data_IF_581962184993
#
_entry.id   IF_581962184993
#
_cell.length_a   1.000
_cell.length_b   1.000
_cell.length_c   1.000
_cell.angle_alpha   90.00
_cell.angle_beta   90.00
_cell.angle_gamma   90.00
#
_symmetry.space_group_name_H-M   'P 1'
#
loop_
_entity.id
_entity.type
_entity.pdbx_description
1 polymer ?
#
# COMPACT_ATOMS: atom_id res chain seq x y z
N UNK A 1 0.00 57.06 32.63
CA UNK A 1 0.61 57.69 33.92
C UNK A 1 0.27 58.24 35.12
N UNK A 2 0.15 57.29 36.05
CA UNK A 2 -0.36 57.58 36.92
C UNK A 2 0.03 59.14 38.37
N UNK A 3 -1.12 59.79 38.11
CA UNK A 3 -1.34 61.03 38.99
C UNK A 3 -0.96 61.10 40.99
N UNK A 4 -0.10 61.07 41.01
CA UNK A 4 -0.25 60.47 42.77
C UNK A 4 -0.36 62.11 43.43
N UNK A 5 -1.17 62.29 44.66
CA UNK A 5 -0.93 63.43 45.57
C UNK A 5 -0.06 63.90 46.14
N UNK A 6 0.64 65.40 45.58
CA UNK A 6 1.70 65.56 46.42
C UNK A 6 1.57 66.23 47.62
N UNK A 7 2.15 65.79 48.63
CA UNK A 7 2.11 66.79 50.02
C UNK A 7 3.59 67.30 50.41
N UNK A 8 3.28 68.74 50.23
CA UNK A 8 4.19 69.47 50.60
C UNK A 8 5.71 69.31 49.54
N UNK A 9 6.98 68.53 50.04
CA UNK A 9 7.81 68.41 49.37
C UNK A 9 8.26 66.63 48.05
N UNK A 10 7.14 66.03 48.46
CA UNK A 10 7.37 64.74 47.68
C UNK A 10 5.53 64.07 48.02
N UNK A 11 5.23 62.87 47.04
CA UNK A 11 4.53 61.98 46.74
C UNK A 11 3.69 61.71 48.16
N UNK A 12 2.59 61.28 48.06
CA UNK A 12 1.78 60.62 49.23
C UNK A 12 2.04 59.23 49.44
N UNK A 13 2.85 59.32 50.69
CA UNK A 13 3.94 57.46 50.28
C UNK A 13 2.77 56.72 50.56
N UNK A 14 1.52 56.42 51.12
CA UNK A 14 0.83 55.52 51.20
C UNK A 14 0.12 55.57 50.04
N UNK A 15 -0.28 55.70 48.95
CA UNK A 15 -0.78 56.08 47.73
C UNK A 15 0.45 55.52 46.70
N UNK A 16 1.74 56.04 46.91
CA UNK A 16 2.78 55.12 46.14
C UNK A 16 3.17 53.69 46.57
N UNK A 17 2.72 53.26 47.76
CA UNK A 17 3.06 52.25 48.10
C UNK A 17 2.05 51.57 48.19
N UNK A 18 0.96 51.50 48.01
CA UNK A 18 -0.44 50.72 47.25
C UNK A 18 -0.06 50.27 45.82
N UNK A 19 0.03 51.62 45.09
CA UNK A 19 0.25 51.33 43.78
C UNK A 19 2.12 50.54 43.18
N UNK A 20 2.67 50.80 44.04
CA UNK A 20 3.72 49.71 43.91
C UNK A 20 3.73 48.17 44.48
N UNK A 21 3.22 48.14 45.22
CA UNK A 21 2.14 46.74 45.63
C UNK A 21 1.35 46.33 44.96
N UNK A 22 -0.03 47.07 44.55
CA UNK A 22 -0.58 46.59 42.60
C UNK A 22 0.21 46.32 42.45
N UNK A 23 0.96 47.07 41.49
CA UNK A 23 1.97 46.75 40.72
C UNK A 23 2.77 45.58 40.36
N UNK A 24 3.72 45.46 41.65
CA UNK A 24 4.38 44.09 41.70
C UNK A 24 2.84 42.61 41.75
N UNK A 25 2.15 42.91 43.05
CA UNK A 25 0.93 41.49 42.31
C UNK A 25 0.30 41.31 41.04
N UNK A 26 0.05 42.89 40.60
CA UNK A 26 -0.18 42.22 39.02
C UNK A 26 0.86 41.61 38.32
N UNK A 27 2.16 42.33 38.58
CA UNK A 27 3.66 41.24 37.65
C UNK A 27 3.71 40.13 38.42
N UNK A 28 3.54 39.65 39.36
CA UNK A 28 4.17 38.49 39.76
C UNK A 28 2.66 37.63 39.47
N UNK A 29 1.40 37.62 39.06
CA UNK A 29 0.40 37.22 38.62
C UNK A 29 0.30 36.64 36.79
N UNK A 30 0.57 38.28 36.41
CA UNK A 30 1.32 37.91 34.62
C UNK A 30 2.42 36.74 34.62
N UNK A 31 3.42 36.91 35.37
CA UNK A 31 4.58 36.02 35.60
C UNK A 31 3.85 34.90 35.74
N UNK A 32 3.17 34.61 36.94
CA UNK A 32 2.62 33.41 36.89
C UNK A 32 1.94 32.59 35.84
N UNK A 33 0.71 33.58 35.42
CA UNK A 33 0.12 32.41 34.10
C UNK A 33 0.89 32.35 32.99
N UNK A 34 1.58 33.41 32.66
CA UNK A 34 2.81 33.08 31.56
C UNK A 34 3.52 31.43 31.74
N UNK A 35 4.15 31.65 32.87
CA UNK A 35 4.98 30.57 33.56
C UNK A 35 3.80 28.86 33.50
N UNK A 36 2.77 29.04 33.79
CA UNK A 36 1.89 27.95 33.49
C UNK A 36 1.41 28.03 31.96
N UNK A 37 1.19 29.32 31.21
CA UNK A 37 1.11 28.51 29.99
C UNK A 37 2.31 27.78 28.95
N UNK A 38 3.44 28.16 29.62
CA UNK A 38 4.71 27.58 29.05
C UNK A 38 4.75 26.74 29.52
N UNK A 39 4.51 26.03 30.49
CA UNK A 39 4.64 24.35 31.19
C UNK A 39 3.00 23.90 30.08
N UNK A 40 2.41 24.27 30.00
CA UNK A 40 1.12 23.74 29.35
C UNK A 40 1.59 23.63 27.67
N UNK A 41 2.16 24.74 27.08
CA UNK A 41 2.80 24.46 25.57
C UNK A 41 3.80 23.42 25.65
N UNK A 42 5.00 23.29 26.50
CA UNK A 42 5.27 22.26 26.44
C UNK A 42 5.06 21.05 26.58
N UNK A 43 4.12 20.73 27.69
CA UNK A 43 3.47 19.42 27.48
C UNK A 43 2.27 19.15 26.57
N UNK A 44 2.20 19.94 25.70
CA UNK A 44 1.41 19.48 24.54
C UNK A 44 2.48 19.18 23.65
N UNK A 45 3.43 20.03 23.35
CA UNK A 45 4.51 19.57 22.24
C UNK A 45 4.81 18.82 22.35
N UNK A 46 5.35 18.43 23.66
CA UNK A 46 5.49 16.69 23.75
C UNK A 46 4.92 15.75 23.59
N UNK A 47 3.67 15.42 23.87
CA UNK A 47 2.35 15.22 23.55
C UNK A 47 2.59 14.86 22.20
N UNK A 48 2.66 16.12 21.32
CA UNK A 48 2.22 16.13 19.44
C UNK A 48 3.84 15.50 18.85
N UNK A 49 4.35 15.42 19.63
CA UNK A 49 5.79 14.99 18.95
C UNK A 49 6.23 13.30 19.01
N UNK A 50 5.37 13.34 20.56
CA UNK A 50 5.11 11.82 20.30
C UNK A 50 4.29 11.20 19.53
N UNK A 51 3.05 11.53 19.39
CA UNK A 51 2.25 11.07 18.70
C UNK A 51 2.37 10.89 17.32
N UNK A 52 3.53 12.00 16.42
CA UNK A 52 4.13 12.07 15.55
C UNK A 52 5.18 11.06 14.87
N UNK A 53 5.84 10.50 16.10
CA UNK A 53 7.27 9.95 16.20
C UNK A 53 6.53 8.50 15.64
N UNK A 54 5.00 7.83 16.69
CA UNK A 54 4.49 6.85 16.14
C UNK A 54 3.86 6.81 14.76
N UNK A 55 2.65 7.94 14.31
CA UNK A 55 2.68 7.71 13.19
C UNK A 55 3.72 7.52 12.61
N UNK A 56 4.95 7.95 12.17
CA UNK A 56 5.82 7.95 11.22
C UNK A 56 6.38 6.57 11.58
N UNK A 57 6.35 5.62 12.63
CA UNK A 57 6.74 4.39 12.96
C UNK A 57 6.01 3.36 12.19
N UNK A 58 4.83 4.46 12.09
CA UNK A 58 2.94 3.00 11.62
C UNK A 58 3.78 3.23 10.06
N UNK A 59 4.09 4.73 9.50
CA UNK A 59 3.94 4.78 8.08
C UNK A 59 4.86 4.32 7.21
N UNK A 60 6.29 4.06 8.21
CA UNK A 60 7.16 2.93 7.78
C UNK A 60 6.72 1.74 7.50
N UNK A 61 6.35 1.14 8.89
CA UNK A 61 5.97 -0.15 9.18
C UNK A 61 4.93 -0.77 7.53
N UNK A 62 4.59 0.21 7.36
CA UNK A 62 3.12 -0.09 6.34
C UNK A 62 3.84 0.32 4.70
N UNK A 63 5.00 1.34 4.81
CA UNK A 63 5.86 1.06 3.34
C UNK A 63 6.44 -0.30 3.68
N UNK A 64 6.85 -0.14 4.37
CA UNK A 64 7.82 -1.66 4.12
C UNK A 64 6.76 -2.72 3.63
N UNK A 65 5.71 -3.03 4.69
CA UNK A 65 4.68 -4.22 4.49
C UNK A 65 4.12 -4.33 3.13
N UNK A 66 3.85 -3.24 2.16
CA UNK A 66 3.33 -2.82 0.85
C UNK A 66 4.89 -3.22 0.02
N UNK A 67 5.78 -2.59 0.29
CA UNK A 67 6.74 -3.67 -0.42
C UNK A 67 7.31 -5.06 -0.74
N UNK A 68 7.02 -5.47 0.70
CA UNK A 68 6.79 -7.00 0.98
C UNK A 68 5.98 -7.22 0.16
N UNK A 69 4.54 -7.11 0.13
CA UNK A 69 3.31 -7.35 -0.51
C UNK A 69 3.53 -7.62 -2.18
N UNK A 70 4.35 -6.56 -2.57
CA UNK A 70 4.33 -6.30 -4.01
C UNK A 70 5.73 -7.43 -4.44
N UNK A 71 6.44 -7.31 -3.61
CA UNK A 71 7.41 -8.39 -3.91
C UNK A 71 6.94 -10.23 -3.87
N UNK A 72 5.76 -9.88 -2.45
CA UNK A 72 4.78 -11.57 -2.51
C UNK A 72 4.49 -11.49 -3.65
N UNK A 73 3.54 -10.87 -4.67
CA UNK A 73 2.64 -11.00 -5.55
C UNK A 73 3.25 -11.26 -6.71
N UNK A 74 4.68 -10.16 -6.95
CA UNK A 74 5.44 -11.07 -8.29
C UNK A 74 5.65 -11.97 -8.46
N UNK A 75 6.56 -12.84 -6.93
CA UNK A 75 6.89 -14.39 -6.87
C UNK A 75 5.83 -14.88 -7.36
N UNK A 76 4.61 -14.76 -6.09
CA UNK A 76 3.34 -15.58 -6.75
C UNK A 76 2.73 -15.30 -8.55
N UNK A 77 3.16 -14.76 -8.90
CA UNK A 77 2.35 -14.50 -10.48
C UNK A 77 3.86 -15.65 -11.40
N UNK A 78 5.36 -15.43 -10.83
CA UNK A 78 6.20 -15.78 -11.81
C UNK A 78 6.25 -17.26 -11.65
N UNK A 79 6.02 -17.68 -9.95
CA UNK A 79 5.73 -19.24 -9.64
C UNK A 79 4.46 -19.61 -10.32
N UNK A 80 3.48 -18.72 -10.76
CA UNK A 80 2.32 -19.39 -11.59
C UNK A 80 2.39 -19.35 -12.91
N UNK A 81 2.81 -18.92 -13.32
CA UNK A 81 3.50 -19.02 -15.12
C UNK A 81 4.70 -19.90 -15.03
N UNK A 82 5.00 -20.60 -14.14
CA UNK A 82 6.07 -21.49 -14.44
C UNK A 82 5.20 -22.54 -14.04
N UNK A 83 4.95 -22.99 -12.88
CA UNK A 83 3.21 -24.13 -13.40
C UNK A 83 2.64 -24.59 -14.47
N UNK A 84 2.08 -23.06 -14.79
CA UNK A 84 1.40 -23.60 -16.00
C UNK A 84 2.13 -23.87 -17.34
N UNK A 85 3.71 -23.63 -17.37
CA UNK A 85 4.50 -23.96 -18.83
C UNK A 85 4.95 -25.39 -18.61
N UNK A 86 4.84 -25.80 -17.38
CA UNK A 86 5.54 -27.44 -16.77
C UNK A 86 4.42 -27.90 -17.02
N UNK A 87 2.66 -27.83 -16.65
CA UNK A 87 1.95 -28.24 -16.82
C UNK A 87 1.44 -28.27 -18.79
N UNK A 88 1.51 -27.58 -19.32
CA UNK A 88 1.57 -27.44 -20.87
C UNK A 88 2.49 -28.09 -21.51
N UNK A 89 4.26 -28.44 -20.47
CA UNK A 89 4.70 -29.14 -21.17
C UNK A 89 4.40 -30.47 -20.73
N UNK A 90 3.65 -31.19 -19.46
CA UNK A 90 2.80 -32.55 -19.34
C UNK A 90 2.38 -32.86 -20.18
N UNK A 91 1.22 -31.97 -20.45
CA UNK A 91 -0.04 -32.07 -21.39
C UNK A 91 0.25 -32.59 -22.51
N UNK A 92 1.62 -31.90 -23.44
CA UNK A 92 2.38 -31.94 -24.87
C UNK A 92 2.84 -33.81 -24.61
N UNK A 93 3.36 -34.01 -23.54
CA UNK A 93 4.24 -35.56 -23.34
C UNK A 93 3.14 -36.35 -22.80
N UNK A 94 2.02 -36.05 -22.77
CA UNK A 94 0.70 -36.77 -23.03
C UNK A 94 0.31 -37.02 -24.46
N UNK A 95 0.20 -36.11 -25.50
CA UNK A 95 0.01 -36.30 -26.59
C UNK A 95 1.03 -37.28 -26.93
N UNK A 96 2.03 -36.86 -27.18
CA UNK A 96 3.28 -37.75 -27.68
C UNK A 96 3.35 -39.38 -27.36
N UNK A 97 2.67 -39.55 -26.18
CA UNK A 97 2.59 -41.17 -25.68
C UNK A 97 1.47 -41.12 -25.98
N UNK A 98 0.04 -40.63 -26.12
CA UNK A 98 -1.13 -41.03 -27.17
C UNK A 98 -1.12 -41.49 -28.38
N UNK A 99 -0.14 -40.24 -29.32
CA UNK A 99 0.07 -40.81 -30.41
C UNK A 99 1.21 -41.78 -30.45
N UNK A 100 1.68 -42.02 -30.34
CA UNK A 100 2.85 -43.39 -30.19
C UNK A 100 1.70 -44.68 -30.05
N UNK A 101 1.35 -44.76 -28.75
CA UNK A 101 0.42 -46.04 -28.64
C UNK A 101 -0.87 -46.00 -29.51
N UNK A 102 -1.26 -45.21 -30.38
CA UNK A 102 -2.03 -45.00 -31.11
C UNK A 102 -1.87 -45.40 -32.58
N UNK A 103 -0.28 -45.18 -33.00
CA UNK A 103 -0.16 -45.90 -34.10
C UNK A 103 0.72 -46.86 -33.93
N UNK A 104 1.28 -47.40 -33.04
CA UNK A 104 1.54 -48.91 -32.55
C UNK A 104 0.38 -49.60 -32.18
N UNK A 105 -0.99 -49.35 -32.22
CA UNK A 105 -2.14 -50.11 -31.71
C UNK A 105 -3.07 -50.18 -33.22
N UNK A 106 -2.63 -49.07 -34.29
CA UNK A 106 -2.99 -49.27 -35.36
C UNK A 106 -1.99 -50.17 -36.31
N UNK A 107 -1.25 -50.61 -36.20
CA UNK A 107 0.38 -50.90 -36.65
C UNK A 107 -0.16 -52.50 -36.22
N UNK A 108 -0.95 -53.20 -35.23
CA UNK A 108 -1.16 -54.63 -34.71
C UNK A 108 -2.14 -54.82 -35.29
N UNK A 109 -3.27 -53.76 -35.83
CA UNK A 109 -4.47 -54.36 -36.05
C UNK A 109 -5.37 -53.52 -37.03
N UNK A 110 -4.91 -54.25 -38.83
CA UNK A 110 -4.98 -52.86 -39.85
C UNK A 110 -6.30 -53.46 -39.87
N UNK A 111 -6.87 -53.75 -39.74
CA UNK A 111 -8.56 -53.73 -39.92
C UNK A 111 -9.72 -52.66 -39.49
N UNK A 112 -8.65 -52.31 -38.15
CA UNK A 112 -9.27 -51.03 -37.33
C UNK A 112 -9.15 -49.57 -38.03
N UNK A 113 -7.82 -49.58 -38.86
CA UNK A 113 -7.12 -48.12 -39.38
C UNK A 113 -8.21 -47.99 -41.01
N UNK A 114 -8.43 -48.64 -41.61
CA UNK A 114 -9.69 -48.38 -42.66
C UNK A 114 -11.01 -47.65 -41.73
N UNK A 115 -11.00 -47.72 -40.29
CA UNK A 115 -13.04 -47.07 -39.94
C UNK A 115 -12.31 -46.35 -39.16
N UNK A 116 -11.68 -46.36 -38.15
CA UNK A 116 -11.33 -44.59 -37.52
C UNK A 116 -10.12 -43.98 -38.27
N UNK A 117 -9.76 -42.88 -38.84
CA UNK A 117 -9.01 -41.58 -38.56
C UNK A 117 -8.24 -41.33 -37.47
N UNK A 118 -7.71 -42.00 -36.87
CA UNK A 118 -6.57 -41.51 -35.65
C UNK A 118 -6.05 -40.32 -35.80
N UNK A 119 -6.11 -40.27 -37.08
CA UNK A 119 -4.49 -38.95 -37.30
C UNK A 119 -5.78 -37.58 -37.10
N UNK A 120 -7.12 -37.75 -37.91
CA UNK A 120 -7.98 -36.81 -37.69
C UNK A 120 -8.48 -36.39 -36.02
N UNK A 121 -8.56 -37.49 -35.47
CA UNK A 121 -8.60 -37.90 -33.86
C UNK A 121 -7.76 -36.89 -33.02
N UNK A 122 -6.36 -37.56 -33.34
CA UNK A 122 -5.25 -36.59 -32.61
C UNK A 122 -4.95 -35.40 -33.58
N UNK A 123 -5.26 -35.08 -34.65
CA UNK A 123 -5.32 -33.37 -34.63
C UNK A 123 -6.39 -32.78 -34.03
N UNK A 124 -8.06 -33.26 -34.34
CA UNK A 124 -8.75 -32.62 -33.09
C UNK A 124 -8.29 -32.09 -31.85
N UNK A 125 -8.19 -33.07 -31.24
CA UNK A 125 -7.47 -33.41 -29.69
C UNK A 125 -6.41 -32.04 -29.54
N UNK A 126 -5.50 -32.43 -30.39
CA UNK A 126 -4.33 -30.88 -30.60
C UNK A 126 -5.01 -29.81 -30.81
N UNK A 127 -5.63 -29.50 -31.58
CA UNK A 127 -6.35 -28.35 -31.95
C UNK A 127 -7.45 -27.48 -30.60
N UNK A 128 -8.23 -28.66 -30.08
CA UNK A 128 -9.07 -28.54 -29.28
C UNK A 128 -7.81 -27.99 -27.76
N UNK A 129 -6.98 -28.90 -27.36
CA UNK A 129 -5.94 -28.38 -26.45
C UNK A 129 -4.92 -27.09 -26.84
N UNK A 130 -4.92 -26.37 -28.09
CA UNK A 130 -4.20 -25.54 -28.58
C UNK A 130 -5.14 -24.10 -28.33
N UNK A 131 -6.73 -24.29 -28.78
CA UNK A 131 -7.50 -23.35 -28.71
C UNK A 131 -8.02 -23.11 -26.94
N UNK A 132 -7.83 -23.93 -26.13
CA UNK A 132 -8.35 -23.65 -24.61
C UNK A 132 -6.85 -22.91 -24.32
N UNK A 133 -5.97 -23.23 -24.68
CA UNK A 133 -4.51 -22.81 -24.56
C UNK A 133 -4.28 -20.90 -24.77
N UNK A 134 -4.85 -21.20 -26.05
CA UNK A 134 -5.15 -19.25 -26.56
C UNK A 134 -5.87 -19.16 -25.71
N UNK A 135 -7.71 -19.50 -25.44
CA UNK A 135 -8.37 -18.67 -24.72
C UNK A 135 -8.06 -18.17 -23.31
N UNK A 136 -7.40 -19.30 -22.56
CA UNK A 136 -6.60 -18.95 -21.35
C UNK A 136 -5.47 -17.91 -21.08
N UNK A 137 -4.78 -17.35 -22.46
CA UNK A 137 -3.78 -16.46 -22.60
C UNK A 137 -4.39 -15.36 -22.78
N UNK A 138 -5.38 -15.32 -23.24
CA UNK A 138 -5.99 -13.94 -23.68
C UNK A 138 -6.86 -13.71 -22.19
N UNK A 139 -6.96 -14.59 -21.83
CA UNK A 139 -8.38 -14.15 -20.14
C UNK A 139 -7.11 -13.32 -19.36
N UNK A 140 -5.77 -13.91 -19.44
CA UNK A 140 -4.92 -13.79 -18.03
C UNK A 140 -4.35 -12.15 -19.17
N UNK A 141 -4.16 -11.87 -20.47
CA UNK A 141 -3.61 -10.71 -20.67
C UNK A 141 -4.62 -9.16 -20.63
N UNK A 142 -5.90 -9.81 -20.54
CA UNK A 142 -6.98 -9.12 -20.41
C UNK A 142 -7.06 -8.30 -18.86
N UNK A 143 -7.16 -9.55 -18.11
CA UNK A 143 -6.87 -9.29 -16.14
C UNK A 143 -5.87 -7.93 -16.30
N UNK A 144 -4.72 -8.60 -16.72
CA UNK A 144 -3.39 -7.59 -16.65
C UNK A 144 -3.59 -6.04 -16.90
N UNK A 145 -3.99 -5.98 -18.29
CA UNK A 145 -4.60 -4.63 -18.60
C UNK A 145 -5.41 -4.04 -17.77
N UNK A 146 -6.78 -4.49 -17.19
CA UNK A 146 -6.92 -3.92 -16.34
C UNK A 146 -6.59 -3.80 -15.12
N UNK A 147 -5.66 -4.67 -14.57
CA UNK A 147 -5.01 -4.51 -13.49
C UNK A 147 -4.17 -3.10 -13.63
N UNK A 148 -3.39 -2.95 -14.81
CA UNK A 148 -2.50 -2.05 -15.18
C UNK A 148 -3.12 -0.56 -15.26
N UNK A 149 -4.51 -0.38 -15.26
CA UNK A 149 -5.47 0.73 -15.48
C UNK A 149 -5.40 1.41 -14.64
N UNK A 150 -6.04 0.10 -13.81
CA UNK A 150 -6.06 0.32 -12.18
C UNK A 150 -5.09 0.84 -10.98
N UNK A 151 -3.90 0.73 -11.16
CA UNK A 151 -2.81 1.67 -10.57
C UNK A 151 -2.37 2.93 -11.11
N UNK A 152 -2.53 3.49 -12.25
CA UNK A 152 -2.09 4.32 -13.00
C UNK A 152 -3.44 5.16 -11.86
N UNK A 153 -4.62 4.85 -12.04
CA UNK A 153 -6.04 5.70 -11.14
C UNK A 153 -5.45 5.92 -9.96
N UNK A 154 -5.09 5.17 -9.03
CA UNK A 154 -4.52 4.81 -7.71
C UNK A 154 -4.00 5.95 -7.46
N UNK A 155 -2.48 6.07 -8.21
CA UNK A 155 -1.44 7.05 -8.55
C UNK A 155 -1.72 8.15 -8.39
N UNK A 156 -2.92 8.51 -9.02
CA UNK A 156 -3.51 9.86 -9.20
C UNK A 156 -3.85 10.45 -8.27
N UNK A 157 -4.63 9.65 -7.42
CA UNK A 157 -5.12 10.00 -6.49
C UNK A 157 -4.41 9.80 -5.07
N UNK A 158 -3.38 9.79 -4.79
CA UNK A 158 -2.18 9.35 -3.92
C UNK A 158 -1.70 10.64 -3.82
N UNK A 159 -0.95 11.57 -5.13
CA UNK A 159 -0.47 12.55 -5.57
C UNK A 159 -1.51 13.83 -5.77
N UNK A 160 -2.78 13.49 -5.26
CA UNK A 160 -3.55 15.05 -5.01
C UNK A 160 -4.08 14.90 -3.25
N UNK A 161 -3.37 13.79 -2.89
CA UNK A 161 -3.81 13.94 -1.28
C UNK A 161 -2.36 14.41 -0.58
N UNK A 162 -1.03 14.85 -1.57
CA UNK A 162 -0.03 15.30 -0.70
C UNK A 162 0.04 16.56 -1.35
N UNK A 163 -0.76 17.30 -1.93
CA UNK A 163 -0.78 18.54 -2.79
C UNK A 163 -1.85 19.22 -2.06
N UNK A 164 -2.69 18.84 -1.04
CA UNK A 164 -3.63 19.36 -0.54
C UNK A 164 -3.38 19.70 1.25
#
# INVERSE_FOLDING_TARGET
>A
MSNFKVVKNGYDTKEVDDYIFNLNTESENKFHEQKMRISDLKRELEEVKSQLKVFKEKNANISDALVVAVETAKQIESSSKNIYELEIKRVRSLYDKWQKFLNDFMKKYPDLQAKYDTNLLLKTFSDDINNILNQNKKTIEQKQAIENDSLASTNTIGLRMLIN
#
